data_IF_603757796241
#
_entry.id   IF_603757796241
#
_cell.length_a   1.000
_cell.length_b   1.000
_cell.length_c   1.000
_cell.angle_alpha   90.00
_cell.angle_beta   90.00
_cell.angle_gamma   90.00
#
_symmetry.space_group_name_H-M   'P 1'
#
loop_
_entity.id
_entity.type
_entity.pdbx_description
1 polymer ?
#
# COMPACT_ATOMS: atom_id res chain seq x y z
N UNK A 1 25.63 -6.46 18.35
CA UNK A 1 24.30 -5.86 17.36
C UNK A 1 23.46 -5.78 18.02
N UNK A 2 22.73 -6.41 18.83
CA UNK A 2 21.44 -7.03 18.83
C UNK A 2 20.68 -5.92 20.54
N UNK A 3 21.40 -5.26 21.37
CA UNK A 3 20.64 -4.01 22.02
C UNK A 3 19.47 -3.26 21.17
N UNK A 4 19.79 -2.67 19.98
CA UNK A 4 19.20 -1.88 19.52
C UNK A 4 17.90 -2.05 19.10
N UNK A 5 18.03 -3.16 18.27
CA UNK A 5 16.43 -3.79 17.50
C UNK A 5 15.85 -4.27 18.64
N UNK A 6 15.64 -4.77 20.33
CA UNK A 6 14.62 -5.19 21.17
C UNK A 6 14.05 -3.81 21.51
N UNK A 7 14.72 -2.75 21.89
CA UNK A 7 14.45 -1.65 22.40
C UNK A 7 13.52 -0.85 21.00
N UNK A 8 13.97 -0.76 19.95
CA UNK A 8 12.47 0.02 19.04
C UNK A 8 11.25 -1.36 18.94
N UNK A 9 11.47 -2.28 18.61
CA UNK A 9 10.35 -2.83 18.78
C UNK A 9 9.47 -2.72 19.96
N UNK A 10 10.27 -3.07 21.44
CA UNK A 10 9.52 -2.60 22.31
C UNK A 10 8.83 -1.23 22.70
N UNK A 11 9.47 -0.11 21.91
CA UNK A 11 8.70 1.18 21.66
C UNK A 11 7.27 1.21 20.47
N UNK A 12 7.32 0.61 19.51
CA UNK A 12 6.21 0.42 18.40
C UNK A 12 5.57 -0.77 18.89
N UNK A 13 5.68 -1.57 19.91
CA UNK A 13 4.69 -2.17 20.70
C UNK A 13 3.75 -1.64 21.93
N UNK A 14 4.97 -1.06 22.37
CA UNK A 14 3.56 0.00 23.27
C UNK A 14 2.90 1.35 22.51
N UNK A 15 3.11 1.77 21.72
CA UNK A 15 2.46 2.47 20.82
C UNK A 15 1.26 1.80 20.17
N UNK A 16 1.14 0.46 20.03
CA UNK A 16 0.18 -0.67 19.12
C UNK A 16 -0.31 -0.70 20.27
N UNK A 17 -0.05 -0.91 21.67
CA UNK A 17 -0.74 -1.19 22.88
C UNK A 17 -1.56 -0.01 23.20
N UNK A 18 -1.31 1.22 23.33
CA UNK A 18 -2.11 2.35 23.68
C UNK A 18 -2.94 2.60 22.54
N UNK A 19 -2.85 2.43 21.17
CA UNK A 19 -3.36 2.77 20.22
C UNK A 19 -4.95 2.07 20.54
N UNK A 20 -4.42 0.44 20.33
CA UNK A 20 -5.82 -0.62 20.22
C UNK A 20 -6.44 -0.50 21.57
N UNK A 21 -5.66 0.16 23.14
CA UNK A 21 -7.06 0.09 24.32
C UNK A 21 -7.54 1.32 24.21
N UNK A 22 -7.44 2.59 23.27
CA UNK A 22 -8.18 3.90 23.45
C UNK A 22 -9.03 3.67 22.41
N UNK A 23 -9.20 3.28 21.40
CA UNK A 23 -10.26 3.31 20.25
C UNK A 23 -10.92 2.11 19.49
N UNK A 24 -11.49 1.05 20.99
CA UNK A 24 -12.02 -0.45 20.12
C UNK A 24 -13.77 -0.05 19.48
N UNK A 25 -14.21 1.33 19.85
CA UNK A 25 -15.52 1.16 18.83
C UNK A 25 -14.90 1.56 17.05
N UNK A 26 -13.80 2.48 17.28
CA UNK A 26 -13.92 2.65 15.67
C UNK A 26 -13.43 1.72 14.99
N UNK A 27 -12.22 0.99 16.02
CA UNK A 27 -11.62 -0.59 15.54
C UNK A 27 -12.36 -1.56 14.77
N UNK A 28 -13.77 -1.42 15.77
CA UNK A 28 -14.81 -2.09 15.02
C UNK A 28 -15.26 -2.08 14.06
N UNK A 29 -16.22 -0.43 14.03
CA UNK A 29 -16.79 0.12 13.11
C UNK A 29 -15.79 0.30 11.78
N UNK A 30 -14.61 0.70 11.53
CA UNK A 30 -13.45 0.76 10.82
C UNK A 30 -13.69 -1.14 10.32
N UNK A 31 -13.29 -2.16 10.89
CA UNK A 31 -13.22 -2.76 10.11
C UNK A 31 -14.76 -3.56 9.63
N UNK A 32 -15.60 -3.51 10.03
CA UNK A 32 -17.02 -3.71 9.24
C UNK A 32 -17.09 -3.13 7.98
N UNK A 33 -16.78 -1.70 8.30
CA UNK A 33 -16.65 -0.70 7.01
C UNK A 33 -15.55 -1.41 6.26
N UNK A 34 -14.68 -1.81 6.36
CA UNK A 34 -13.28 -2.48 5.26
C UNK A 34 -14.51 -3.85 4.81
N UNK A 35 -14.67 -4.94 5.94
CA UNK A 35 -15.33 -5.93 4.88
C UNK A 35 -16.71 -5.87 4.43
N UNK A 36 -17.31 -4.74 4.79
CA UNK A 36 -18.59 -4.05 3.34
C UNK A 36 -18.06 -3.91 2.27
N UNK A 37 -17.28 -2.95 2.35
CA UNK A 37 -16.63 -1.86 1.30
C UNK A 37 -16.23 -3.01 0.31
N UNK A 38 -14.74 -3.60 0.63
CA UNK A 38 -14.65 -4.51 -0.01
C UNK A 38 -15.16 -5.47 -0.39
N UNK A 39 -15.84 -6.58 0.03
CA UNK A 39 -16.79 -7.47 -0.40
C UNK A 39 -17.82 -6.92 -1.38
N UNK A 40 -18.93 -5.67 -1.80
CA UNK A 40 -19.19 -4.98 -2.54
C UNK A 40 -17.71 -4.57 -4.01
N UNK A 41 -16.97 -4.23 -3.67
CA UNK A 41 -15.96 -4.04 -4.39
C UNK A 41 -15.41 -5.17 -5.52
N UNK A 42 -15.31 -6.51 -4.96
CA UNK A 42 -15.28 -7.20 -5.11
C UNK A 42 -16.42 -8.02 -6.08
N UNK A 43 -17.36 -7.90 -6.04
CA UNK A 43 -18.06 -8.45 -6.62
C UNK A 43 -18.64 -7.63 -7.62
N UNK A 44 -18.69 -6.53 -7.50
CA UNK A 44 -18.69 -5.51 -9.07
C UNK A 44 -17.24 -5.76 -10.19
N UNK A 45 -16.10 -5.79 -9.21
CA UNK A 45 -15.12 -6.06 -10.33
C UNK A 45 -14.84 -7.40 -10.60
N UNK A 46 -15.70 -8.54 -10.33
CA UNK A 46 -15.14 -10.07 -10.19
C UNK A 46 -14.77 -9.80 -12.00
N UNK A 47 -16.52 -9.76 -13.07
CA UNK A 47 -16.44 -9.90 -14.02
C UNK A 47 -15.17 -9.06 -14.67
N UNK A 48 -15.58 -7.39 -14.38
CA UNK A 48 -14.25 -7.11 -15.27
C UNK A 48 -12.98 -7.53 -15.07
N UNK A 49 -12.16 -7.89 -13.71
CA UNK A 49 -11.07 -8.53 -13.53
C UNK A 49 -10.88 -10.11 -14.09
N UNK A 50 -11.71 -10.50 -14.81
CA UNK A 50 -11.59 -11.82 -15.45
C UNK A 50 -11.07 -11.15 -16.99
N UNK A 51 -12.08 -10.57 -17.17
CA UNK A 51 -11.70 -9.77 -18.64
C UNK A 51 -10.31 -9.05 -18.89
N UNK A 52 -10.00 -8.08 -17.94
CA UNK A 52 -8.50 -7.59 -17.78
C UNK A 52 -7.45 -8.98 -17.84
N UNK A 53 -7.88 -9.46 -16.52
CA UNK A 53 -6.86 -10.52 -16.63
C UNK A 53 -6.28 -11.47 -17.88
N UNK A 54 -7.64 -11.94 -19.05
CA UNK A 54 -7.69 -12.35 -19.81
C UNK A 54 -6.41 -11.37 -21.14
N UNK A 55 -6.88 -9.98 -20.88
CA UNK A 55 -5.99 -9.18 -22.21
C UNK A 55 -4.37 -9.12 -21.65
N UNK A 56 -4.05 -9.24 -20.03
CA UNK A 56 -2.97 -8.82 -19.45
C UNK A 56 -2.05 -10.02 -19.92
N UNK A 57 -2.69 -11.26 -20.27
CA UNK A 57 -2.34 -12.58 -20.84
C UNK A 57 -1.91 -12.61 -22.09
N UNK A 58 -3.10 -11.88 -22.96
CA UNK A 58 -2.88 -11.96 -24.34
C UNK A 58 -1.71 -11.07 -25.08
N UNK A 59 -1.29 -9.92 -24.30
CA UNK A 59 -0.53 -8.73 -24.04
C UNK A 59 1.11 -9.60 -23.91
N UNK A 60 1.41 -10.05 -22.52
CA UNK A 60 2.10 -10.70 -22.42
C UNK A 60 2.42 -11.85 -21.55
N UNK A 61 3.02 -13.04 -22.07
CA UNK A 61 2.68 -14.39 -21.51
C UNK A 61 3.05 -14.37 -19.58
N UNK A 62 2.44 -15.16 -19.11
CA UNK A 62 2.37 -15.79 -17.98
C UNK A 62 1.38 -15.10 -17.10
N UNK A 63 1.34 -15.24 -15.39
CA UNK A 63 0.18 -15.26 -14.29
C UNK A 63 -0.41 -13.57 -14.52
N UNK A 64 -1.48 -12.98 -14.82
CA UNK A 64 -1.69 -11.98 -14.95
C UNK A 64 -1.86 -10.92 -13.71
N UNK A 65 -1.60 -12.03 -12.50
CA UNK A 65 -1.91 -11.51 -11.38
C UNK A 65 -0.01 -11.51 -10.59
N UNK A 66 0.09 -10.27 -10.26
CA UNK A 66 1.80 -10.37 -9.66
C UNK A 66 1.36 -10.25 -7.72
N UNK A 67 2.18 -10.60 -7.46
CA UNK A 67 2.09 -10.67 -5.87
C UNK A 67 3.41 -10.01 -5.11
N UNK A 68 3.71 -9.25 -3.69
CA UNK A 68 4.97 -9.07 -3.13
C UNK A 68 4.66 -9.14 -1.89
N UNK A 69 5.81 -9.76 -1.01
CA UNK A 69 5.64 -9.71 0.46
C UNK A 69 5.99 -8.10 0.65
N UNK A 70 5.00 -7.80 1.63
CA UNK A 70 4.62 -6.57 2.63
C UNK A 70 4.58 -6.84 4.00
N UNK A 71 4.98 -5.53 4.86
CA UNK A 71 5.09 -5.59 6.34
C UNK A 71 3.94 -4.75 6.25
N UNK A 72 3.14 -5.72 6.83
CA UNK A 72 2.04 -5.26 7.74
C UNK A 72 1.83 -4.51 8.89
N UNK A 73 0.77 -4.96 10.09
CA UNK A 73 0.81 -4.05 11.10
C UNK A 73 1.82 -5.11 12.01
N UNK A 74 2.24 -3.90 13.17
CA UNK A 74 3.04 -4.97 14.26
C UNK A 74 2.33 -5.46 15.29
N UNK A 75 2.62 -6.82 15.40
CA UNK A 75 1.54 -7.19 16.67
C UNK A 75 2.32 -7.11 18.35
N UNK A 76 1.30 -7.07 18.83
CA UNK A 76 1.82 -6.92 20.48
C UNK A 76 2.79 -7.12 21.08
N UNK A 77 3.79 -8.21 20.72
CA UNK A 77 4.60 -8.87 21.07
C UNK A 77 6.03 -7.77 20.09
N UNK A 78 5.87 -6.68 19.32
CA UNK A 78 7.01 -6.33 18.84
C UNK A 78 6.94 -7.02 17.16
N UNK A 79 6.45 -8.06 17.08
CA UNK A 79 6.82 -8.83 15.89
C UNK A 79 5.90 -8.22 14.55
N UNK A 80 6.61 -8.21 13.33
CA UNK A 80 6.30 -7.30 12.07
C UNK A 80 5.68 -8.48 11.70
N UNK A 81 4.21 -8.21 11.51
CA UNK A 81 3.49 -9.01 10.16
C UNK A 81 4.03 -9.30 9.22
N UNK A 82 3.41 -9.91 7.81
CA UNK A 82 4.11 -9.82 6.63
C UNK A 82 3.12 -10.65 5.72
N UNK A 83 2.47 -10.33 4.90
CA UNK A 83 1.24 -10.25 3.89
C UNK A 83 2.09 -10.61 2.25
N UNK A 84 1.25 -11.04 1.31
CA UNK A 84 1.32 -11.20 0.01
C UNK A 84 0.60 -10.38 -0.56
N UNK A 85 0.58 -9.00 -0.54
CA UNK A 85 0.29 -7.40 -1.50
C UNK A 85 -0.13 -8.44 -3.19
N UNK A 86 -1.95 -8.70 -3.26
CA UNK A 86 -1.67 -8.59 -4.73
C UNK A 86 -2.46 -7.15 -5.52
N UNK A 87 -1.79 -7.77 -6.88
CA UNK A 87 -2.27 -6.41 -8.16
C UNK A 87 -2.11 -7.10 -9.03
N UNK A 88 -2.66 -6.66 -10.10
CA UNK A 88 -2.36 -6.93 -11.62
C UNK A 88 -1.40 -6.98 -11.92
N UNK A 89 -0.45 -7.95 -12.92
CA UNK A 89 0.96 -7.51 -13.85
C UNK A 89 0.65 -6.03 -14.98
N UNK A 90 1.62 -5.43 -14.22
CA UNK A 90 1.53 -4.07 -15.55
C UNK A 90 2.81 -4.35 -16.23
N UNK A 91 3.63 -5.23 -15.63
CA UNK A 91 5.13 -4.66 -16.50
C UNK A 91 5.24 -6.58 -17.23
N UNK A 92 6.14 -6.39 -18.24
CA UNK A 92 6.40 -7.77 -18.60
C UNK A 92 7.29 -8.34 -17.51
N UNK A 93 7.09 -10.11 -17.99
CA UNK A 93 7.35 -10.95 -17.22
C UNK A 93 9.04 -11.28 -16.94
N UNK A 94 10.04 -10.21 -17.29
CA UNK A 94 11.35 -9.86 -16.76
C UNK A 94 11.42 -9.02 -16.62
N UNK A 95 10.60 -8.34 -16.11
CA UNK A 95 10.71 -6.44 -15.64
C UNK A 95 12.01 -6.62 -14.12
N UNK A 96 12.33 -7.77 -13.70
CA UNK A 96 12.82 -7.61 -12.57
C UNK A 96 14.66 -7.92 -12.80
N UNK A 97 14.28 -8.77 -13.97
CA UNK A 97 15.69 -8.73 -14.45
C UNK A 97 16.11 -7.42 -15.42
N UNK A 98 15.57 -7.03 -15.73
CA UNK A 98 15.37 -5.29 -16.69
C UNK A 98 15.87 -3.93 -15.56
N UNK A 99 15.51 -4.30 -14.64
CA UNK A 99 15.71 -3.31 -13.39
C UNK A 99 17.01 -3.09 -13.29
N UNK A 100 17.50 -4.19 -13.20
CA UNK A 100 19.56 -3.91 -12.84
C UNK A 100 19.81 -3.49 -13.95
N UNK A 101 19.90 -2.90 -15.16
CA UNK A 101 20.05 -2.47 -16.05
C UNK A 101 19.29 -1.04 -16.04
N UNK A 102 18.20 -0.75 -15.68
CA UNK A 102 17.98 0.47 -15.33
C UNK A 102 17.89 1.52 -14.33
N UNK A 103 18.73 0.55 -13.28
CA UNK A 103 19.13 1.46 -11.65
C UNK A 103 19.68 2.58 -12.13
N UNK A 104 20.45 2.70 -12.99
CA UNK A 104 20.84 4.28 -13.19
C UNK A 104 20.24 5.12 -13.82
N UNK A 105 19.06 4.57 -13.92
CA UNK A 105 18.19 6.15 -15.03
C UNK A 105 16.96 6.27 -13.22
N UNK A 106 17.33 6.02 -12.80
CA UNK A 106 16.38 6.56 -11.32
C UNK A 106 16.26 8.03 -11.09
N UNK A 107 14.70 8.46 -11.26
CA UNK A 107 14.64 9.86 -11.21
C UNK A 107 14.16 10.38 -10.03
N UNK A 108 14.45 9.26 -8.59
CA UNK A 108 14.22 10.30 -7.50
C UNK A 108 15.26 9.38 -6.45
N UNK A 109 15.53 10.02 -5.59
CA UNK A 109 16.26 9.35 -4.40
C UNK A 109 15.57 8.34 -3.45
N UNK A 110 16.98 7.87 -2.67
CA UNK A 110 16.30 6.49 -2.16
C UNK A 110 16.30 5.08 -2.64
N UNK A 111 15.83 4.04 -1.47
CA UNK A 111 15.20 2.83 -2.05
C UNK A 111 14.59 2.28 -2.91
N UNK A 112 13.66 3.53 -3.04
CA UNK A 112 12.06 3.31 -4.48
C UNK A 112 13.39 3.62 -5.53
N UNK A 113 12.73 2.93 -6.95
CA UNK A 113 12.83 2.88 -8.10
C UNK A 113 11.71 3.59 -8.99
N UNK A 114 11.76 5.15 -9.20
CA UNK A 114 10.83 5.16 -9.86
C UNK A 114 11.38 5.86 -11.35
N UNK A 115 10.59 6.04 -12.82
CA UNK A 115 11.15 6.08 -14.02
C UNK A 115 9.99 6.45 -14.52
N UNK A 116 9.26 7.81 -14.99
CA UNK A 116 8.30 8.34 -15.85
C UNK A 116 8.42 6.98 -17.04
N UNK A 117 8.52 6.90 -18.10
CA UNK A 117 8.97 6.22 -19.18
C UNK A 117 9.68 4.87 -19.04
N UNK A 118 8.89 4.02 -18.00
CA UNK A 118 8.99 2.55 -18.05
C UNK A 118 9.47 1.95 -18.73
N UNK A 119 10.46 1.06 -19.58
CA UNK A 119 10.19 0.15 -20.36
C UNK A 119 9.62 -1.10 -20.61
N UNK A 120 9.41 -1.26 -18.83
CA UNK A 120 9.33 -2.95 -18.68
C UNK A 120 7.63 -2.81 -18.01
N UNK A 121 7.11 -1.33 -18.51
CA UNK A 121 5.47 -1.46 -18.31
C UNK A 121 4.51 -1.58 -19.80
N UNK A 122 3.87 -2.88 -19.85
CA UNK A 122 3.01 -3.09 -21.34
C UNK A 122 1.89 -1.92 -21.71
N UNK A 123 1.75 -1.73 -22.49
CA UNK A 123 0.63 -1.32 -23.16
C UNK A 123 -0.67 -1.02 -22.47
N UNK A 124 -1.42 -2.53 -21.76
CA UNK A 124 -2.47 -2.18 -20.69
C UNK A 124 -1.82 -1.97 -19.41
N UNK A 125 -0.71 -2.27 -18.94
CA UNK A 125 0.10 -2.01 -18.15
C UNK A 125 -0.08 -0.20 -17.57
N UNK A 126 0.44 0.32 -18.59
CA UNK A 126 0.29 2.07 -18.97
C UNK A 126 -1.04 2.42 -18.36
N UNK A 127 -2.29 1.88 -18.80
CA UNK A 127 -3.82 1.94 -18.66
C UNK A 127 -4.08 1.60 -17.24
N UNK A 128 -3.91 0.95 -16.51
CA UNK A 128 -4.73 0.14 -15.54
C UNK A 128 -3.32 0.54 -14.40
N UNK A 129 -2.49 1.43 -14.59
CA UNK A 129 -1.50 1.83 -13.39
C UNK A 129 -1.91 3.35 -13.35
N UNK A 130 -1.71 4.59 -14.74
CA UNK A 130 -2.78 5.75 -14.40
C UNK A 130 -4.00 5.42 -14.03
N UNK A 131 -5.25 4.55 -13.60
CA UNK A 131 -6.12 4.69 -13.59
C UNK A 131 -6.15 3.64 -11.82
N UNK A 132 -4.93 3.51 -11.37
CA UNK A 132 -4.69 2.60 -10.04
C UNK A 132 -5.96 1.31 -10.16
N UNK A 133 -6.22 0.72 -11.56
CA UNK A 133 -6.84 -0.60 -11.55
C UNK A 133 -5.75 -1.82 -11.12
N UNK A 134 -4.74 -1.56 -11.19
CA UNK A 134 -3.79 -2.62 -10.97
C UNK A 134 -4.05 -3.36 -9.91
N UNK A 135 -4.32 -2.14 -8.77
CA UNK A 135 -4.38 -2.40 -7.44
C UNK A 135 -5.52 -2.72 -6.90
N UNK A 136 -6.64 -3.18 -7.65
CA UNK A 136 -8.21 -4.08 -7.57
C UNK A 136 -7.89 -5.40 -6.54
N UNK A 137 -6.67 -5.75 -7.08
CA UNK A 137 -6.78 -7.31 -6.04
C UNK A 137 -6.42 -7.06 -4.78
N UNK A 138 -6.32 -5.66 -4.27
CA UNK A 138 -5.48 -5.55 -3.00
C UNK A 138 -6.89 -5.47 -2.23
N UNK A 139 -7.59 -5.21 -2.06
CA UNK A 139 -9.60 -5.18 -2.12
C UNK A 139 -9.64 -7.12 -1.66
N UNK A 140 -9.35 -7.89 -2.22
CA UNK A 140 -8.92 -9.11 -1.25
C UNK A 140 -7.80 -9.32 -0.43
N UNK A 141 -7.21 -8.43 -0.18
CA UNK A 141 -6.42 -8.23 1.17
C UNK A 141 -6.88 -7.57 2.43
N UNK A 142 -7.63 -6.82 2.15
CA UNK A 142 -8.93 -5.43 2.74
C UNK A 142 -9.55 -6.80 3.45
N UNK A 143 -10.41 -7.60 2.60
CA UNK A 143 -10.81 -8.75 2.57
C UNK A 143 -11.02 -9.56 3.75
N UNK A 144 -10.15 -10.06 3.75
CA UNK A 144 -8.96 -10.72 4.76
C UNK A 144 -8.56 -10.36 6.23
N UNK A 145 -8.52 -9.09 5.89
CA UNK A 145 -7.58 -8.43 7.26
C UNK A 145 -6.38 -8.14 7.47
N UNK A 146 -5.87 -8.46 6.26
CA UNK A 146 -3.94 -8.21 6.13
C UNK A 146 -3.75 -6.71 5.68
N UNK A 147 -4.66 -5.73 5.30
CA UNK A 147 -4.68 -4.36 4.90
C UNK A 147 -6.60 -3.80 5.16
N UNK A 148 -6.30 -2.70 5.58
CA UNK A 148 -7.33 -1.72 5.31
C UNK A 148 -7.89 -1.22 4.31
N UNK A 149 -8.84 -0.20 4.11
CA UNK A 149 -8.98 0.45 2.87
C UNK A 149 -8.16 1.84 3.01
N UNK A 150 -8.15 2.39 4.19
CA UNK A 150 -7.54 3.17 4.42
C UNK A 150 -6.52 3.41 5.37
N UNK A 151 -4.95 3.56 5.17
CA UNK A 151 -4.22 3.24 6.43
C UNK A 151 -2.79 4.21 5.65
N UNK A 152 -1.86 3.56 5.79
CA UNK A 152 -0.43 3.96 6.03
C UNK A 152 0.08 2.63 4.29
N UNK A 153 0.68 3.65 3.41
CA UNK A 153 1.29 2.70 2.81
C UNK A 153 1.81 1.45 2.98
N UNK A 154 1.88 -0.19 2.75
CA UNK A 154 2.39 -1.06 2.90
C UNK A 154 3.99 -0.82 2.92
N UNK A 155 5.14 -1.14 3.67
CA UNK A 155 6.19 -1.31 3.13
C UNK A 155 6.68 -2.30 2.33
N UNK A 156 8.30 -2.23 1.85
CA UNK A 156 8.79 -3.04 1.64
C UNK A 156 9.80 -3.85 2.76
N UNK A 157 10.01 -5.04 2.90
CA UNK A 157 10.77 -5.86 4.01
C UNK A 157 12.28 -5.58 3.93
N UNK A 158 12.85 -4.65 2.65
CA UNK A 158 14.02 -3.78 2.53
C UNK A 158 13.94 -2.57 3.42
N UNK A 159 13.29 -1.90 3.09
CA UNK A 159 12.49 -0.53 3.38
C UNK A 159 12.87 -0.46 5.06
N UNK A 160 11.66 -1.18 5.49
CA UNK A 160 11.51 -1.52 7.01
C UNK A 160 13.03 -1.73 7.92
N UNK A 161 13.82 -2.76 6.89
CA UNK A 161 15.37 -2.83 7.67
C UNK A 161 16.35 -1.78 7.79
N UNK A 162 15.89 -0.77 6.94
CA UNK A 162 16.29 0.89 6.99
C UNK A 162 15.64 1.68 7.97
N UNK A 163 14.27 0.81 8.60
CA UNK A 163 13.71 2.22 9.21
C UNK A 163 14.47 2.49 10.79
N UNK A 164 13.83 3.49 10.82
CA UNK A 164 14.33 4.54 12.47
C UNK A 164 13.13 3.79 13.39
N UNK A 165 13.41 4.39 14.84
CA UNK A 165 12.66 4.08 15.70
C UNK A 165 10.95 5.13 15.22
N UNK A 166 11.49 6.08 14.79
CA UNK A 166 10.28 6.86 14.32
C UNK A 166 9.67 6.21 13.15
N UNK A 167 10.61 5.77 12.12
CA UNK A 167 9.68 5.35 10.92
C UNK A 167 8.82 4.30 11.46
N UNK A 168 8.89 3.35 12.29
CA UNK A 168 8.28 2.24 12.59
C UNK A 168 7.17 2.20 13.42
N UNK A 169 6.86 3.86 13.82
CA UNK A 169 5.73 4.05 14.40
C UNK A 169 4.55 3.95 13.50
N UNK A 170 4.53 4.25 11.88
CA UNK A 170 3.92 4.00 10.97
C UNK A 170 3.26 2.47 10.99
N UNK A 171 3.54 1.61 11.20
CA UNK A 171 3.43 0.08 11.71
C UNK A 171 2.59 -0.21 12.52
N UNK A 172 2.18 1.04 13.47
CA UNK A 172 1.33 0.34 14.37
C UNK A 172 -0.39 0.25 13.77
N UNK A 173 -0.69 0.51 12.83
CA UNK A 173 -1.77 0.39 12.18
C UNK A 173 -1.56 -0.97 11.14
N UNK A 174 -2.56 -1.02 10.48
CA UNK A 174 -3.20 -1.82 9.39
C UNK A 174 -2.74 -1.11 8.01
N UNK A 175 -2.16 -1.49 7.17
CA UNK A 175 -1.50 -0.35 5.79
C UNK A 175 -2.63 -0.86 5.68
N UNK A 176 -3.20 0.78 4.24
CA UNK A 176 -4.15 0.76 3.57
C UNK A 176 -3.65 0.41 2.01
N UNK A 177 -4.76 0.59 1.08
CA UNK A 177 -5.35 0.94 0.34
C UNK A 177 -4.95 2.16 -0.27
N UNK A 178 -5.17 3.12 -0.05
CA UNK A 178 -4.96 4.31 0.17
C UNK A 178 -4.82 4.87 1.29
N UNK A 179 -4.58 6.42 1.34
CA UNK A 179 -4.36 7.05 2.89
C UNK A 179 -3.83 8.60 2.64
N UNK A 180 -3.71 9.37 3.65
CA UNK A 180 -2.93 10.34 4.06
C UNK A 180 -2.55 10.99 3.31
N UNK A 181 -0.93 10.47 3.09
CA UNK A 181 -0.09 11.08 2.37
C UNK A 181 -0.56 10.62 1.00
N UNK A 182 -0.89 9.42 0.60
CA UNK A 182 -1.36 9.60 -1.21
C UNK A 182 -2.10 10.24 -1.76
N UNK A 183 -3.51 10.88 -0.67
CA UNK A 183 -4.42 11.93 -1.37
C UNK A 183 -3.74 13.30 -1.33
N UNK A 184 -2.77 13.69 -0.73
CA UNK A 184 -2.27 14.86 -0.31
C UNK A 184 -1.16 15.69 -1.09
N UNK A 185 -0.16 14.58 -0.62
CA UNK A 185 1.61 14.95 -0.59
C UNK A 185 2.15 13.79 -1.83
N UNK A 186 1.44 12.48 -2.49
CA UNK A 186 1.96 11.67 -3.25
C UNK A 186 3.37 11.95 -4.28
N UNK A 187 2.96 13.18 -4.65
CA UNK A 187 4.59 13.10 -5.90
C UNK A 187 5.67 15.03 -5.27
N UNK A 188 5.21 15.13 -4.09
CA UNK A 188 5.83 16.51 -3.63
C UNK A 188 6.62 15.88 -2.75
N UNK A 189 6.50 14.73 -2.03
CA UNK A 189 7.07 15.02 -0.73
C UNK A 189 7.92 13.50 -0.63
N UNK A 190 9.45 13.64 -0.30
CA UNK A 190 10.28 12.43 -0.20
C UNK A 190 9.72 11.49 1.12
N UNK A 191 10.55 10.75 1.42
CA UNK A 191 9.97 9.14 2.11
C UNK A 191 9.59 9.90 3.96
N UNK A 192 10.89 10.86 4.16
CA UNK A 192 10.23 11.65 5.61
C UNK A 192 9.14 12.20 5.80
N UNK A 193 8.32 12.53 4.04
CA UNK A 193 7.60 13.67 4.20
C UNK A 193 6.43 12.92 4.67
N UNK A 194 6.52 11.41 3.69
CA UNK A 194 5.48 10.18 4.18
C UNK A 194 5.18 9.82 5.20
N UNK A 195 6.47 9.71 6.02
CA UNK A 195 6.35 9.20 7.20
C UNK A 195 5.55 10.37 8.05
N UNK A 196 5.69 11.65 8.18
CA UNK A 196 4.97 12.59 8.64
C UNK A 196 3.70 12.80 8.71
N UNK A 197 3.18 12.15 7.28
CA UNK A 197 1.78 12.42 7.04
C UNK A 197 1.54 11.40 7.29
N UNK A 198 1.88 10.02 7.62
CA UNK A 198 1.07 8.42 7.89
C UNK A 198 1.13 8.53 9.73
N UNK A 199 1.75 9.30 10.28
CA UNK A 199 1.88 9.68 11.87
C UNK A 199 1.05 10.52 11.88
N UNK A 200 0.29 11.59 11.42
CA UNK A 200 -0.57 12.78 10.73
C UNK A 200 -1.69 11.88 10.85
N UNK A 201 -2.22 11.02 10.14
CA UNK A 201 -2.90 10.05 9.94
C UNK A 201 -3.49 9.20 10.98
N UNK A 202 -2.08 8.37 11.78
CA UNK A 202 -2.46 7.84 13.07
C UNK A 202 -3.13 8.48 14.13
N UNK A 203 -2.47 9.82 14.53
CA UNK A 203 -2.85 10.50 15.55
C UNK A 203 -4.21 10.98 15.14
N UNK A 204 -5.15 11.24 14.12
CA UNK A 204 -5.91 12.08 14.11
C UNK A 204 -7.34 11.12 13.51
N UNK A 205 -6.40 9.47 12.87
CA UNK A 205 -7.42 8.70 12.49
C UNK A 205 -8.95 8.56 13.56
N UNK A 206 -9.96 8.72 12.16
CA UNK A 206 -11.37 8.49 12.77
C UNK A 206 -12.17 8.39 11.26
N UNK A 207 -13.98 7.90 11.51
CA UNK A 207 -14.71 7.79 10.80
C UNK A 207 -14.53 9.15 9.94
N UNK A 208 -14.69 10.17 10.16
CA UNK A 208 -15.02 11.18 9.50
C UNK A 208 -13.59 11.35 8.69
N UNK A 209 -12.56 10.82 8.74
CA UNK A 209 -11.35 11.34 8.26
C UNK A 209 -10.85 10.14 6.92
N UNK A 210 -11.06 8.56 7.69
CA UNK A 210 -11.69 7.56 6.54
C UNK A 210 -12.38 8.05 5.52
N UNK A 211 -13.50 8.50 5.78
CA UNK A 211 -14.32 9.19 4.62
C UNK A 211 -13.61 9.96 3.60
N UNK A 212 -13.32 11.09 4.32
CA UNK A 212 -12.91 12.27 3.34
C UNK A 212 -11.45 11.68 2.53
N UNK A 213 -10.74 10.45 2.99
CA UNK A 213 -9.50 10.07 2.33
C UNK A 213 -9.85 9.46 1.43
N UNK A 214 -11.18 8.42 1.56
CA UNK A 214 -11.76 7.34 0.79
C UNK A 214 -12.59 8.69 -0.78
N UNK A 215 -13.37 9.73 -0.29
CA UNK A 215 -13.50 10.41 -1.26
C UNK A 215 -12.89 11.58 -2.21
N UNK A 216 -11.42 11.46 -0.88
CA UNK A 216 -10.29 12.26 -2.36
C UNK A 216 -9.86 11.59 -2.82
N UNK A 217 -9.77 10.12 -2.63
CA UNK A 217 -9.32 8.90 -3.62
C UNK A 217 -9.94 8.71 -4.93
N UNK A 218 -11.68 8.39 -5.06
CA UNK A 218 -12.40 8.51 -6.03
C UNK A 218 -12.07 9.62 -6.68
N UNK A 219 -11.95 11.13 -6.11
CA UNK A 219 -11.85 11.98 -7.14
C UNK A 219 -10.79 11.85 -7.65
N UNK A 220 -9.50 11.36 -7.08
CA UNK A 220 -7.97 11.26 -7.73
C UNK A 220 -8.49 10.31 -8.71
N UNK A 221 -8.75 8.82 -8.86
CA UNK A 221 -8.81 7.66 -9.62
C UNK A 221 -9.33 8.21 -11.03
N UNK A 222 -10.49 9.16 -10.49
CA UNK A 222 -11.94 9.51 -11.93
C UNK A 222 -10.97 10.66 -12.74
N UNK A 223 -10.13 11.51 -11.87
CA UNK A 223 -9.25 12.53 -12.38
C UNK A 223 -8.13 12.08 -13.49
N UNK A 224 -7.69 10.98 -13.01
CA UNK A 224 -6.28 10.25 -13.26
C UNK A 224 -5.40 11.26 -12.62
N UNK A 225 -5.54 12.74 -11.99
CA UNK A 225 -4.24 13.30 -11.18
C UNK A 225 -4.07 12.44 -9.87
N UNK A 226 -2.56 12.30 -10.45
CA UNK A 226 -1.62 11.64 -9.26
C UNK A 226 -0.96 10.18 -10.01
N UNK A 227 -1.30 9.65 -11.14
CA UNK A 227 -1.39 8.47 -11.26
C UNK A 227 0.24 8.78 -11.59
N UNK A 228 1.33 8.22 -11.67
CA UNK A 228 2.98 7.90 -12.39
C UNK A 228 3.09 6.79 -12.65
#
# INVERSE_FOLDING_TARGET
>A
MSGGDSSMRYKAMQAVKDWDNSRLAYRTAKRAFDIVFSGCVLAVIAIPSLLLAAAIRLESEGNPFYSQIRVGQTHRDGSLSTFRMWKFRSMFKDADKRLVELKGQNEIAGAMFKMREDPRVTKIGKFIRKHSIDEFPQFLNVFLGQMSVVGPRPPLPNEVAEYTEYDLQRLAVKPGITGWWQVTERNSTGFDGMVRRDLEYIANRGIFTDLKIVVLTVIEVITGKGAC
#
